data_IF_674426285696
#
_entry.id   IF_674426285696
#
_cell.length_a   1.000
_cell.length_b   1.000
_cell.length_c   1.000
_cell.angle_alpha   90.00
_cell.angle_beta   90.00
_cell.angle_gamma   90.00
#
_symmetry.space_group_name_H-M   'P 1'
#
loop_
_entity.id
_entity.type
_entity.pdbx_description
1 polymer ?
#
# COMPACT_ATOMS: atom_id res chain seq x y z
N UNK A 1 -37.95 -1.14 -23.37
CA UNK A 1 -36.21 -1.88 -23.23
C UNK A 1 -35.59 -0.78 -22.44
N UNK A 2 -34.63 -1.74 -21.60
CA UNK A 2 -33.55 -1.36 -20.80
C UNK A 2 -32.54 -0.12 -20.88
N UNK A 3 -32.23 0.96 -20.87
CA UNK A 3 -31.60 1.81 -21.78
C UNK A 3 -30.01 1.00 -20.86
N UNK A 4 -29.11 1.28 -21.86
CA UNK A 4 -27.98 0.42 -22.57
C UNK A 4 -26.89 1.93 -22.67
N UNK A 5 -25.62 1.63 -22.46
CA UNK A 5 -24.31 2.50 -22.40
C UNK A 5 -23.31 1.99 -23.38
N UNK A 6 -22.83 1.68 -24.95
CA UNK A 6 -21.91 1.21 -25.32
C UNK A 6 -20.67 2.41 -25.54
N UNK A 7 -19.48 1.51 -24.81
CA UNK A 7 -18.23 2.32 -24.75
C UNK A 7 -17.33 2.04 -25.51
N UNK A 8 -17.09 2.29 -26.63
CA UNK A 8 -15.95 2.28 -27.93
C UNK A 8 -14.77 2.76 -27.65
N UNK A 9 -13.49 2.01 -27.99
CA UNK A 9 -12.18 2.58 -28.08
C UNK A 9 -12.16 2.77 -29.75
N UNK A 10 -11.55 4.47 -30.10
CA UNK A 10 -11.47 5.11 -31.31
C UNK A 10 -10.52 4.13 -32.48
N UNK A 11 -9.81 2.98 -31.75
CA UNK A 11 -9.02 1.98 -32.49
C UNK A 11 -9.38 0.62 -32.89
N UNK A 12 -10.77 0.51 -32.47
CA UNK A 12 -11.47 -0.97 -32.76
C UNK A 12 -12.57 -0.15 -33.13
N UNK A 13 -13.78 -0.41 -34.49
CA UNK A 13 -15.12 0.04 -34.32
C UNK A 13 -16.34 -0.97 -34.09
N UNK A 14 -15.89 -2.18 -32.91
CA UNK A 14 -16.81 -2.91 -32.18
C UNK A 14 -16.87 -2.11 -30.78
N UNK A 15 -18.47 -2.05 -30.12
CA UNK A 15 -18.32 -1.72 -28.74
C UNK A 15 -17.92 -2.79 -28.06
N UNK A 16 -16.68 -2.22 -27.53
CA UNK A 16 -15.79 -3.30 -26.48
C UNK A 16 -16.38 -3.53 -25.26
N UNK A 17 -17.68 -2.82 -24.68
CA UNK A 17 -18.17 -2.86 -23.42
C UNK A 17 -19.83 -2.68 -23.17
N UNK A 18 -20.78 -3.26 -23.27
CA UNK A 18 -21.95 -2.52 -23.17
C UNK A 18 -22.58 -2.90 -21.68
N UNK A 19 -23.07 -1.61 -21.13
CA UNK A 19 -23.45 -1.43 -19.60
C UNK A 19 -24.88 -1.75 -19.88
N UNK A 20 -25.39 -2.12 -18.87
CA UNK A 20 -26.96 -2.22 -18.70
C UNK A 20 -27.22 -1.68 -17.07
N UNK A 21 -28.58 -1.07 -17.47
CA UNK A 21 -28.69 -0.17 -16.43
C UNK A 21 -29.98 -1.21 -15.07
N UNK A 22 -29.49 -1.37 -13.91
CA UNK A 22 -30.02 -2.33 -12.91
C UNK A 22 -31.54 -1.55 -12.34
N UNK A 23 -32.47 -2.17 -12.11
CA UNK A 23 -33.56 -1.69 -11.83
C UNK A 23 -33.54 -0.42 -10.42
N UNK A 24 -31.94 -0.87 -9.36
CA UNK A 24 -31.47 0.33 -8.70
C UNK A 24 -30.85 1.39 -9.05
N UNK A 25 -31.16 1.35 -10.62
CA UNK A 25 -30.38 2.44 -11.21
C UNK A 25 -29.14 2.46 -11.31
N UNK A 26 -28.38 1.40 -10.97
CA UNK A 26 -26.43 1.35 -11.07
C UNK A 26 -25.96 0.84 -12.53
N UNK A 27 -25.60 0.72 -13.25
CA UNK A 27 -24.80 0.51 -14.37
C UNK A 27 -23.89 -0.53 -14.22
N UNK A 28 -24.18 -1.63 -14.85
CA UNK A 28 -23.42 -2.84 -14.29
C UNK A 28 -22.62 -3.21 -15.97
N UNK A 29 -21.42 -3.87 -15.92
CA UNK A 29 -20.89 -4.15 -17.16
C UNK A 29 -21.22 -5.62 -17.42
N UNK A 30 -21.02 -5.78 -18.64
CA UNK A 30 -21.44 -7.29 -18.93
C UNK A 30 -20.25 -8.54 -17.61
N UNK A 31 -20.45 -9.43 -17.24
CA UNK A 31 -19.74 -10.62 -16.52
C UNK A 31 -19.08 -10.76 -18.58
N UNK A 32 -18.14 -10.69 -18.82
CA UNK A 32 -16.99 -11.01 -19.77
C UNK A 32 -16.69 -12.45 -19.05
N UNK A 33 -17.39 -13.81 -19.58
CA UNK A 33 -16.85 -14.92 -19.05
C UNK A 33 -15.30 -15.06 -19.47
N UNK A 34 -14.02 -15.18 -19.07
CA UNK A 34 -13.02 -15.74 -19.43
C UNK A 34 -12.62 -16.96 -21.01
N UNK A 35 -12.12 -16.77 -22.01
CA UNK A 35 -12.69 -17.54 -22.68
C UNK A 35 -11.72 -18.79 -22.65
N UNK A 36 -11.98 -20.06 -22.66
CA UNK A 36 -11.61 -21.34 -22.45
C UNK A 36 -10.08 -21.61 -22.59
N UNK A 37 -9.08 -22.02 -21.61
CA UNK A 37 -7.34 -21.70 -22.50
C UNK A 37 -7.60 -22.49 -23.17
N UNK A 38 -6.45 -22.06 -24.05
CA UNK A 38 -6.12 -23.13 -25.52
C UNK A 38 -5.52 -23.69 -25.01
N UNK A 39 -4.66 -24.23 -24.43
CA UNK A 39 -3.76 -25.17 -23.37
C UNK A 39 -4.00 -26.14 -23.20
N UNK A 40 -3.70 -27.63 -23.68
CA UNK A 40 -4.71 -28.81 -23.21
C UNK A 40 -4.48 -28.70 -21.44
N UNK A 41 -4.84 -29.62 -20.91
CA UNK A 41 -4.76 -29.80 -19.17
C UNK A 41 -3.64 -30.22 -18.97
N UNK A 42 -3.44 -31.47 -19.69
CA UNK A 42 -2.11 -31.78 -19.29
C UNK A 42 -0.69 -30.58 -19.39
N UNK A 43 -0.63 -29.87 -20.42
CA UNK A 43 0.32 -28.24 -20.49
C UNK A 43 0.23 -27.60 -19.26
N UNK A 44 -0.59 -27.19 -18.40
CA UNK A 44 -1.52 -26.40 -17.94
C UNK A 44 -0.75 -26.89 -16.38
N UNK A 45 -1.13 -28.67 -16.35
CA UNK A 45 -0.58 -29.56 -15.49
C UNK A 45 0.93 -29.41 -15.54
N UNK A 46 1.75 -29.42 -16.11
CA UNK A 46 2.95 -29.50 -16.46
C UNK A 46 3.85 -28.05 -16.10
N UNK A 47 3.06 -27.05 -16.30
CA UNK A 47 3.26 -25.78 -16.62
C UNK A 47 3.18 -25.46 -14.88
N UNK A 48 2.64 -26.03 -14.06
CA UNK A 48 1.71 -26.07 -12.49
C UNK A 48 2.78 -26.58 -11.77
N UNK A 49 3.21 -27.81 -12.27
CA UNK A 49 4.72 -28.16 -11.19
C UNK A 49 5.84 -27.14 -11.45
N UNK A 50 6.13 -26.99 -12.67
CA UNK A 50 7.42 -26.07 -12.36
C UNK A 50 7.08 -24.91 -11.70
N UNK A 51 6.09 -24.31 -12.01
CA UNK A 51 5.95 -23.19 -11.67
C UNK A 51 6.19 -23.60 -9.59
N UNK A 52 5.01 -24.11 -9.26
CA UNK A 52 5.23 -24.74 -7.91
C UNK A 52 6.47 -24.92 -7.36
N UNK A 53 7.28 -25.73 -8.24
CA UNK A 53 9.19 -26.18 -7.81
C UNK A 53 9.74 -24.76 -7.75
N UNK A 54 9.57 -23.36 -8.62
CA UNK A 54 10.13 -22.63 -8.17
C UNK A 54 9.86 -21.30 -7.25
N UNK A 55 8.57 -21.78 -6.53
CA UNK A 55 8.41 -20.39 -5.97
C UNK A 55 9.29 -19.89 -4.93
N UNK A 56 10.36 -21.01 -3.90
CA UNK A 56 10.99 -20.82 -3.14
C UNK A 56 12.02 -20.47 -3.60
N UNK A 57 11.91 -19.81 -4.86
CA UNK A 57 13.21 -19.38 -5.44
C UNK A 57 12.87 -17.58 -6.19
N UNK A 58 11.87 -17.67 -6.00
CA UNK A 58 10.57 -16.14 -6.44
C UNK A 58 10.99 -15.63 -4.90
N UNK A 59 10.42 -16.66 -3.81
CA UNK A 59 10.48 -15.78 -2.43
C UNK A 59 11.71 -15.62 -2.20
N UNK A 60 12.82 -15.76 -2.34
CA UNK A 60 14.51 -15.50 -1.88
C UNK A 60 14.97 -14.22 -3.06
N UNK A 61 14.60 -14.80 -4.40
CA UNK A 61 14.67 -13.28 -5.37
C UNK A 61 14.03 -11.82 -4.71
N UNK A 62 12.41 -12.15 -4.29
CA UNK A 62 11.97 -10.99 -3.50
C UNK A 62 13.05 -10.20 -2.46
N UNK A 63 13.45 -11.53 -1.46
CA UNK A 63 14.41 -10.80 -0.11
C UNK A 63 15.84 -10.62 -0.92
N UNK A 64 16.22 -10.66 -1.94
CA UNK A 64 17.33 -10.46 -2.49
C UNK A 64 16.70 -8.75 -2.81
N UNK A 65 15.47 -8.43 -3.58
CA UNK A 65 16.01 -7.41 -3.81
C UNK A 65 15.19 -6.31 -2.68
N UNK A 66 14.46 -6.26 -1.84
CA UNK A 66 15.17 -5.84 -1.00
C UNK A 66 16.34 -5.61 -0.02
N UNK A 67 17.24 -6.39 -0.14
CA UNK A 67 18.31 -5.77 0.36
C UNK A 67 19.34 -5.25 -0.79
N UNK A 68 19.31 -5.43 -1.70
CA UNK A 68 19.35 -4.15 -2.94
C UNK A 68 18.69 -2.71 -2.97
N UNK A 69 17.92 -2.73 -1.74
CA UNK A 69 17.40 -1.86 -1.17
C UNK A 69 16.21 -1.18 -3.20
N UNK A 70 15.37 -2.09 -3.30
CA UNK A 70 14.55 -2.24 -4.45
C UNK A 70 13.51 -1.02 -3.22
N UNK A 71 12.72 -0.19 -3.90
CA UNK A 71 11.63 0.46 -3.42
C UNK A 71 10.40 -0.19 -2.92
N UNK A 72 10.28 0.06 -2.02
CA UNK A 72 8.61 -1.01 -0.99
C UNK A 72 7.94 -1.35 -2.05
N UNK A 73 7.01 -0.37 -2.67
CA UNK A 73 6.02 -0.65 -3.82
C UNK A 73 6.24 -1.63 -4.24
N UNK A 74 7.59 -1.50 -4.97
CA UNK A 74 7.86 -2.11 -5.91
C UNK A 74 7.86 -3.80 -5.66
N UNK A 75 8.84 -3.77 -4.40
CA UNK A 75 8.55 -5.31 -3.67
C UNK A 75 7.12 -6.02 -3.91
N UNK A 76 6.44 -5.33 -3.61
CA UNK A 76 4.86 -5.95 -3.23
C UNK A 76 4.29 -5.48 -4.93
N UNK A 77 4.28 -5.04 -5.71
CA UNK A 77 4.06 -5.38 -6.76
C UNK A 77 4.65 -6.14 -7.64
N UNK A 78 5.88 -6.70 -7.65
CA UNK A 78 6.62 -7.97 -7.82
C UNK A 78 5.89 -9.26 -7.62
N UNK A 79 5.41 -9.10 -6.33
CA UNK A 79 5.02 -10.17 -5.50
C UNK A 79 3.37 -10.54 -5.94
N UNK A 80 2.73 -9.42 -6.15
CA UNK A 80 1.48 -9.83 -6.79
C UNK A 80 1.61 -10.33 -8.00
N UNK A 81 2.43 -9.61 -8.82
CA UNK A 81 2.50 -10.25 -10.55
C UNK A 81 2.47 -11.78 -10.24
N UNK A 82 3.56 -12.14 -9.79
CA UNK A 82 3.77 -13.65 -9.16
C UNK A 82 2.70 -14.37 -8.80
N UNK A 83 2.30 -13.74 -8.09
CA UNK A 83 0.84 -14.44 -7.19
C UNK A 83 -0.51 -13.89 -8.57
N UNK A 84 -0.66 -13.53 -8.78
CA UNK A 84 -1.46 -13.06 -10.51
C UNK A 84 -1.32 -14.59 -11.43
N UNK A 85 0.16 -14.43 -11.38
CA UNK A 85 0.49 -15.64 -12.30
C UNK A 85 0.05 -17.06 -12.37
N UNK A 86 -0.18 -17.52 -10.72
CA UNK A 86 -0.29 -18.62 -10.20
C UNK A 86 -1.83 -18.86 -10.32
N UNK A 87 -2.34 -17.69 -9.94
CA UNK A 87 -3.72 -17.51 -9.90
C UNK A 87 -5.06 -18.09 -11.14
N UNK A 88 -4.32 -16.99 -11.96
CA UNK A 88 -4.59 -17.63 -13.57
C UNK A 88 -4.54 -18.81 -13.78
N UNK A 89 -3.19 -19.34 -13.76
CA UNK A 89 -3.16 -20.63 -13.68
C UNK A 89 -3.94 -21.58 -13.23
N UNK A 90 -3.94 -21.49 -12.16
CA UNK A 90 -5.19 -22.44 -10.95
C UNK A 90 -6.60 -21.76 -11.82
N UNK A 91 -6.93 -21.18 -11.80
CA UNK A 91 -8.45 -20.92 -12.80
C UNK A 91 -8.09 -21.30 -14.19
N UNK A 92 -7.44 -21.56 -14.93
CA UNK A 92 -7.29 -22.39 -15.90
C UNK A 92 -7.23 -24.07 -15.97
N UNK A 93 -6.59 -24.65 -15.18
CA UNK A 93 -6.69 -25.91 -14.86
C UNK A 93 -7.99 -25.84 -14.26
N UNK A 94 -9.11 -25.26 -13.77
CA UNK A 94 -10.27 -25.71 -13.00
C UNK A 94 -11.00 -25.39 -13.93
N UNK A 95 -11.19 -24.65 -14.83
CA UNK A 95 -12.00 -24.06 -16.03
C UNK A 95 -12.19 -25.08 -17.29
N UNK A 96 -10.48 -25.69 -17.62
CA UNK A 96 -10.31 -26.41 -18.78
C UNK A 96 -10.88 -27.82 -18.57
N UNK A 97 -10.30 -28.38 -17.06
CA UNK A 97 -10.60 -29.68 -16.56
C UNK A 97 -12.81 -30.05 -15.91
N UNK A 98 -13.08 -28.73 -15.65
CA UNK A 98 -13.83 -28.84 -14.97
C UNK A 98 -14.63 -30.02 -13.57
N UNK A 99 -15.71 -30.97 -14.31
CA UNK A 99 -16.26 -31.56 -13.42
C UNK A 99 -15.00 -33.17 -13.67
N UNK A 100 -14.50 -33.21 -14.97
CA UNK A 100 -13.45 -34.21 -14.96
C UNK A 100 -12.48 -34.04 -14.06
N UNK A 101 -11.68 -33.44 -13.50
CA UNK A 101 -10.88 -33.21 -12.96
C UNK A 101 -10.58 -34.18 -11.44
N UNK A 102 -9.87 -35.06 -11.80
CA UNK A 102 -9.32 -35.91 -10.25
C UNK A 102 -9.02 -34.95 -9.53
N UNK A 103 -9.02 -35.56 -7.73
CA UNK A 103 -8.97 -35.02 -6.54
C UNK A 103 -7.38 -34.51 -6.54
N UNK A 104 -6.56 -35.26 -7.45
CA UNK A 104 -5.03 -34.92 -7.12
C UNK A 104 -4.70 -33.49 -8.22
N UNK A 105 -5.58 -33.39 -9.22
CA UNK A 105 -5.35 -32.12 -10.32
C UNK A 105 -6.32 -31.06 -9.73
N UNK A 106 -7.22 -31.56 -8.59
CA UNK A 106 -7.95 -30.34 -7.89
C UNK A 106 -7.19 -30.03 -6.75
N UNK A 107 -6.27 -30.79 -6.24
CA UNK A 107 -4.84 -30.68 -5.41
C UNK A 107 -4.32 -29.89 -5.67
N UNK A 108 -3.53 -29.42 -7.01
CA UNK A 108 -2.39 -29.16 -7.65
C UNK A 108 -3.06 -27.14 -7.63
N UNK A 109 -4.56 -26.84 -8.35
CA UNK A 109 -4.95 -25.99 -7.89
C UNK A 109 -5.01 -25.63 -7.31
N UNK A 110 -5.41 -25.94 -5.68
CA UNK A 110 -5.35 -25.18 -4.89
C UNK A 110 -3.93 -25.17 -4.03
N UNK A 111 -2.67 -26.06 -4.32
CA UNK A 111 -1.76 -25.47 -4.20
C UNK A 111 -0.93 -24.46 -4.80
N UNK A 112 -1.36 -23.60 -6.16
CA UNK A 112 -1.51 -22.94 -6.70
C UNK A 112 -1.67 -20.67 -6.07
N UNK A 113 -2.81 -21.57 -5.65
CA UNK A 113 -3.53 -20.52 -4.74
C UNK A 113 -3.14 -19.99 -3.48
N UNK A 114 -2.64 -21.27 -2.77
CA UNK A 114 -1.98 -21.12 -1.75
C UNK A 114 -0.58 -20.67 -1.75
N UNK A 115 0.60 -21.23 -2.77
CA UNK A 115 1.34 -20.68 -3.10
C UNK A 115 1.23 -18.94 -3.67
N UNK A 116 0.66 -18.40 -4.53
CA UNK A 116 -0.13 -17.15 -4.66
C UNK A 116 0.18 -16.22 -3.40
N UNK A 117 -1.15 -16.40 -2.45
CA UNK A 117 -1.32 -16.09 -1.18
C UNK A 117 0.01 -16.21 -0.37
N UNK A 118 0.46 -16.89 -0.45
CA UNK A 118 1.86 -16.75 0.32
C UNK A 118 2.84 -15.48 0.12
N UNK A 119 3.26 -15.86 -1.50
CA UNK A 119 3.87 -14.72 -2.29
C UNK A 119 3.34 -13.21 -1.94
N UNK A 120 1.82 -13.43 -1.61
CA UNK A 120 1.18 -11.66 -1.86
C UNK A 120 1.66 -11.45 -0.52
N UNK A 121 1.44 -12.36 1.02
CA UNK A 121 1.40 -12.10 2.12
C UNK A 121 3.35 -11.60 2.28
N UNK A 122 4.32 -12.33 1.20
CA UNK A 122 5.70 -11.76 1.51
C UNK A 122 5.63 -10.59 1.26
N UNK A 123 5.12 -10.30 0.14
CA UNK A 123 5.10 -8.96 -0.65
C UNK A 123 4.89 -7.77 0.07
N UNK A 124 3.65 -7.85 0.65
CA UNK A 124 3.11 -6.77 2.08
C UNK A 124 4.32 -6.51 3.01
N UNK A 125 4.81 -7.87 4.13
CA UNK A 125 5.64 -8.20 4.76
C UNK A 125 7.04 -7.33 4.85
N UNK A 126 7.68 -7.38 3.01
CA UNK A 126 8.67 -7.18 2.59
C UNK A 126 8.70 -5.59 2.49
N UNK A 127 7.51 -5.13 1.80
CA UNK A 127 7.00 -3.49 1.76
C UNK A 127 6.71 -3.00 3.41
N UNK A 128 6.38 -3.63 4.42
CA UNK A 128 6.14 -2.97 5.38
C UNK A 128 7.66 -2.97 5.96
N UNK A 129 8.39 -3.58 5.91
CA UNK A 129 10.18 -4.20 6.50
C UNK A 129 10.44 -3.00 6.16
N UNK A 130 10.67 -2.58 4.36
CA UNK A 130 11.63 -1.66 3.69
C UNK A 130 11.07 -0.20 4.06
N UNK A 131 9.93 -0.06 4.44
CA UNK A 131 8.82 1.11 4.63
C UNK A 131 9.36 1.77 6.01
N UNK A 132 9.60 0.80 6.89
CA UNK A 132 10.11 0.98 8.19
C UNK A 132 11.61 1.55 8.18
N UNK A 133 12.30 0.41 7.54
CA UNK A 133 13.59 0.53 8.05
C UNK A 133 14.52 1.89 6.59
N UNK A 134 13.31 2.69 5.95
CA UNK A 134 13.69 3.40 5.08
C UNK A 134 14.46 4.74 5.57
N UNK A 135 15.88 5.56 5.26
CA UNK A 135 16.60 6.18 5.35
C UNK A 135 15.70 7.50 5.64
N UNK A 136 14.87 7.72 4.11
CA UNK A 136 14.21 8.61 4.08
C UNK A 136 12.41 8.46 3.86
N UNK A 137 12.01 8.74 5.17
CA UNK A 137 10.76 8.99 5.34
C UNK A 137 9.32 10.01 4.80
N UNK A 138 8.93 9.50 4.22
CA UNK A 138 7.57 10.39 2.92
C UNK A 138 6.70 10.26 3.66
N UNK A 139 5.46 11.39 3.44
CA UNK A 139 4.03 11.42 4.01
C UNK A 139 3.27 9.62 3.08
N UNK A 140 3.72 9.08 2.20
CA UNK A 140 3.20 8.38 1.65
C UNK A 140 3.63 6.47 2.40
N UNK A 141 4.75 6.67 2.86
CA UNK A 141 5.06 5.73 3.33
C UNK A 141 4.50 5.81 4.95
N UNK A 142 4.25 6.88 5.27
CA UNK A 142 3.54 7.18 6.50
C UNK A 142 2.18 6.50 6.70
N UNK A 143 1.31 7.28 5.16
CA UNK A 143 0.25 6.84 5.31
C UNK A 143 -0.09 4.91 5.07
N UNK A 144 0.90 4.72 4.25
CA UNK A 144 0.94 3.28 3.81
C UNK A 144 1.15 2.52 5.31
N UNK A 145 1.96 2.85 5.78
CA UNK A 145 2.25 2.18 7.28
C UNK A 145 0.63 2.40 8.41
N UNK A 146 0.39 3.27 8.34
CA UNK A 146 -0.95 4.10 9.11
C UNK A 146 -2.43 2.96 8.65
N UNK A 147 -2.13 2.70 7.40
CA UNK A 147 -3.45 2.10 6.74
C UNK A 147 -3.02 0.31 6.64
N UNK A 148 -2.05 0.56 7.24
CA UNK A 148 -1.52 -1.24 7.62
C UNK A 148 -1.76 -1.22 9.02
N UNK A 149 -2.10 -0.77 9.89
CA UNK A 149 -1.96 -0.37 11.23
C UNK A 149 -0.73 -1.02 11.84
N UNK A 150 0.39 -0.70 11.59
CA UNK A 150 1.61 -1.28 11.46
C UNK A 150 2.69 -0.04 12.37
N UNK A 151 1.94 1.10 12.95
CA UNK A 151 2.32 2.45 13.33
C UNK A 151 0.96 2.73 14.44
N UNK A 152 1.70 3.24 15.18
CA UNK A 152 0.93 4.03 16.15
C UNK A 152 1.34 5.85 16.26
N UNK A 153 0.21 6.55 15.62
CA UNK A 153 0.50 7.91 15.78
C UNK A 153 -0.42 8.91 17.75
N UNK A 154 0.54 9.43 18.09
CA UNK A 154 0.66 10.26 18.96
C UNK A 154 1.39 11.34 19.31
N UNK A 155 0.24 12.26 19.88
CA UNK A 155 0.73 13.59 20.11
C UNK A 155 1.96 13.61 21.47
N UNK A 156 3.15 14.23 21.07
CA UNK A 156 4.48 13.98 21.88
C UNK A 156 4.68 15.86 22.66
N UNK A 157 4.51 16.70 21.76
CA UNK A 157 4.09 17.80 22.85
C UNK A 157 4.24 19.18 21.84
N UNK A 158 4.49 20.49 22.61
CA UNK A 158 4.47 21.54 22.35
C UNK A 158 5.86 21.87 22.36
N UNK A 159 6.60 22.15 21.54
CA UNK A 159 7.67 23.15 22.05
C UNK A 159 7.88 24.73 21.97
N UNK A 160 8.78 25.61 23.41
CA UNK A 160 9.36 26.64 23.05
C UNK A 160 9.07 27.52 22.04
N UNK A 161 8.35 28.57 21.39
CA UNK A 161 8.30 28.87 20.52
C UNK A 161 9.38 29.66 20.36
N UNK A 162 9.84 29.77 19.02
CA UNK A 162 11.03 29.98 18.31
C UNK A 162 11.04 31.97 18.97
N UNK A 163 12.00 32.78 19.06
CA UNK A 163 11.50 34.29 19.54
C UNK A 163 12.74 34.73 18.86
N UNK A 164 11.93 35.84 18.38
CA UNK A 164 12.92 36.89 17.84
C UNK A 164 14.09 38.20 19.14
N UNK A 165 14.73 38.66 18.34
CA UNK A 165 15.50 39.87 19.27
C UNK A 165 14.68 40.44 20.65
N UNK A 166 13.82 40.55 20.07
CA UNK A 166 12.44 41.46 21.13
C UNK A 166 11.87 40.37 21.84
N UNK A 167 11.69 39.30 22.19
CA UNK A 167 11.70 38.54 23.13
C UNK A 167 10.03 38.18 22.78
N UNK A 168 9.92 38.36 21.16
CA UNK A 168 8.56 37.81 20.92
C UNK A 168 8.63 36.70 20.14
N UNK A 169 7.75 35.96 20.17
CA UNK A 169 7.44 34.58 19.34
C UNK A 169 7.00 34.98 17.92
N UNK A 170 8.02 34.16 17.20
CA UNK A 170 8.21 34.03 15.66
C UNK A 170 7.48 33.06 14.70
N UNK A 171 7.62 31.89 15.61
CA UNK A 171 7.49 30.03 15.49
C UNK A 171 6.76 29.29 16.73
N UNK A 172 5.48 28.62 16.44
CA UNK A 172 5.30 27.32 17.19
C UNK A 172 5.74 26.46 16.15
N UNK A 173 5.74 25.64 17.47
CA UNK A 173 6.33 23.90 16.55
C UNK A 173 6.02 23.08 17.65
N UNK A 174 5.14 22.29 16.71
CA UNK A 174 4.25 20.86 17.62
C UNK A 174 5.35 19.57 17.04
N UNK A 175 5.49 18.68 17.76
CA UNK A 175 5.66 17.45 17.54
C UNK A 175 5.19 15.87 17.83
N UNK A 176 4.38 15.10 17.28
CA UNK A 176 3.97 14.05 16.72
C UNK A 176 5.03 12.61 16.84
N UNK A 177 4.83 11.88 17.70
CA UNK A 177 5.39 10.58 18.39
C UNK A 177 5.01 9.68 17.27
N UNK A 178 5.78 9.03 16.19
CA UNK A 178 5.15 7.62 15.25
C UNK A 178 5.85 6.54 15.86
N UNK A 179 5.17 5.58 16.39
CA UNK A 179 6.03 4.26 17.01
C UNK A 179 5.49 3.31 15.99
N UNK A 180 6.55 2.13 16.10
CA UNK A 180 6.09 0.71 15.63
C UNK A 180 5.29 0.26 16.41
N UNK A 181 4.20 0.06 15.61
CA UNK A 181 2.91 -0.90 16.41
C UNK A 181 3.04 -1.70 17.34
N UNK A 182 3.98 -2.76 16.93
CA UNK A 182 4.46 -4.34 17.38
C UNK A 182 5.69 -4.15 18.53
N UNK A 183 6.61 -3.08 18.52
CA UNK A 183 7.75 -2.70 19.43
C UNK A 183 7.18 -1.49 20.43
N UNK A 184 6.41 -0.51 20.21
CA UNK A 184 6.22 0.40 20.57
C UNK A 184 7.57 1.74 20.17
N UNK A 185 8.63 1.53 19.96
CA UNK A 185 10.06 1.94 19.56
C UNK A 185 9.59 3.37 18.24
N UNK A 186 10.00 4.43 18.66
CA UNK A 186 9.89 5.52 17.71
C UNK A 186 10.56 5.24 16.17
N UNK A 187 9.86 5.30 15.36
CA UNK A 187 10.62 5.41 14.05
C UNK A 187 10.61 6.60 13.66
N UNK A 188 9.38 7.13 13.62
CA UNK A 188 9.45 8.64 12.96
C UNK A 188 9.32 9.64 14.15
N UNK A 189 9.05 11.22 13.70
CA UNK A 189 8.63 12.38 14.22
C UNK A 189 8.11 13.26 13.27
N UNK A 190 6.98 13.63 13.43
CA UNK A 190 6.05 14.60 12.68
C UNK A 190 6.33 15.83 13.23
N UNK A 191 6.76 16.75 12.74
CA UNK A 191 7.09 18.39 12.87
C UNK A 191 6.31 19.39 12.13
N UNK A 192 5.43 19.88 12.79
CA UNK A 192 4.56 21.00 12.66
C UNK A 192 4.83 22.67 12.67
N UNK A 193 5.07 23.75 11.74
CA UNK A 193 5.74 25.03 11.93
C UNK A 193 4.22 25.80 11.69
N UNK A 194 4.03 26.67 12.80
CA UNK A 194 3.26 27.46 12.42
C UNK A 194 3.06 28.73 13.06
N UNK A 195 2.79 30.33 12.51
CA UNK A 195 3.21 31.61 12.48
C UNK A 195 2.78 31.63 13.80
N UNK A 196 1.58 31.56 14.17
CA UNK A 196 0.83 31.61 15.38
C UNK A 196 0.54 30.00 16.09
N UNK A 197 0.08 30.25 17.56
CA UNK A 197 -0.56 29.05 18.04
C UNK A 197 -1.31 27.61 17.90
N UNK A 198 -1.24 27.19 17.20
CA UNK A 198 -2.09 26.20 16.36
C UNK A 198 -3.61 26.18 17.23
N UNK A 199 -5.01 26.22 16.89
CA UNK A 199 -5.79 25.40 17.73
C UNK A 199 -5.70 24.21 17.66
N UNK A 200 -7.47 23.53 17.37
CA UNK A 200 -7.48 21.56 17.40
C UNK A 200 -6.90 21.53 16.00
N UNK A 201 -6.70 22.26 14.92
CA UNK A 201 -6.68 21.55 13.67
C UNK A 201 -4.92 22.26 13.13
N UNK A 202 -4.94 22.36 11.74
CA UNK A 202 -3.73 22.44 10.90
C UNK A 202 -3.89 23.11 10.27
N UNK A 203 -4.97 24.30 9.99
CA UNK A 203 -4.78 25.10 9.32
C UNK A 203 -3.86 26.39 9.19
N UNK A 204 -3.73 26.63 8.04
CA UNK A 204 -2.44 28.10 7.99
C UNK A 204 -1.18 27.15 8.26
N UNK A 205 -0.60 26.25 8.59
CA UNK A 205 0.49 24.80 8.35
C UNK A 205 1.57 25.72 7.70
N UNK A 206 2.73 26.44 7.97
CA UNK A 206 3.49 26.95 7.65
C UNK A 206 4.67 25.93 6.19
N UNK A 207 4.51 24.60 7.72
CA UNK A 207 5.74 23.42 7.30
C UNK A 207 5.61 22.39 8.01
N UNK A 208 4.87 20.96 7.52
CA UNK A 208 5.19 19.96 7.96
C UNK A 208 6.04 19.17 7.55
N UNK A 209 7.02 18.26 8.43
CA UNK A 209 7.63 17.23 7.86
C UNK A 209 7.88 15.98 8.52
N UNK A 210 8.40 14.79 8.70
CA UNK A 210 9.06 13.64 9.16
C UNK A 210 10.39 13.85 9.30
N UNK A 211 10.71 13.33 10.47
CA UNK A 211 12.22 12.96 10.39
C UNK A 211 12.35 11.53 11.53
N UNK A 212 13.52 11.20 11.16
CA UNK A 212 14.15 9.85 11.45
C UNK A 212 13.97 9.85 13.50
N UNK A 213 13.77 8.89 13.83
CA UNK A 213 13.96 8.83 15.63
C UNK A 213 15.20 9.32 15.97
N UNK A 214 16.36 8.79 15.40
CA UNK A 214 17.76 9.34 15.69
C UNK A 214 18.27 10.49 14.89
N UNK A 215 17.20 11.17 14.27
CA UNK A 215 17.47 12.96 14.17
C UNK A 215 16.52 13.81 14.40
N UNK A 216 16.03 13.44 15.14
CA UNK A 216 14.62 14.30 15.80
C UNK A 216 14.89 15.59 16.25
N UNK A 217 16.39 16.15 17.08
CA UNK A 217 16.79 16.88 17.49
C UNK A 217 17.82 17.69 16.68
N UNK A 218 18.17 17.21 15.51
CA UNK A 218 18.96 17.31 14.36
C UNK A 218 18.51 18.44 13.80
N UNK A 219 18.89 19.39 13.45
CA UNK A 219 18.46 20.96 12.61
C UNK A 219 19.11 21.03 11.97
N UNK A 220 20.12 20.92 10.97
CA UNK A 220 21.28 20.81 9.74
C UNK A 220 21.41 19.33 9.72
N UNK A 221 21.42 19.05 8.37
CA UNK A 221 21.70 17.68 7.23
C UNK A 221 20.63 16.84 8.19
N UNK A 222 19.68 16.72 8.45
CA UNK A 222 18.61 15.87 8.99
C UNK A 222 17.70 15.78 7.50
N UNK A 223 16.94 14.53 7.61
CA UNK A 223 16.55 14.39 6.62
C UNK A 223 14.89 15.04 6.92
N UNK A 224 14.48 15.79 5.76
CA UNK A 224 13.04 16.31 6.13
C UNK A 224 11.59 15.83 5.00
N UNK A 225 11.15 14.26 5.57
CA UNK A 225 9.62 13.99 4.20
C UNK A 225 8.73 14.91 4.70
N UNK A 226 8.04 15.46 3.55
CA UNK A 226 6.98 16.90 3.49
C UNK A 226 6.34 16.42 3.69
N UNK A 227 5.34 16.74 4.50
CA UNK A 227 3.85 17.04 5.05
C UNK A 227 3.22 18.00 4.66
N UNK A 228 2.06 17.86 3.83
CA UNK A 228 0.98 19.21 4.21
C UNK A 228 0.07 19.63 5.16
N UNK A 229 -0.87 20.30 4.85
CA UNK A 229 -1.91 20.48 5.76
C UNK A 229 -3.23 19.26 5.63
N UNK A 230 -3.26 18.63 4.28
CA UNK A 230 -4.28 17.91 3.95
C UNK A 230 -3.73 16.36 5.22
N UNK A 231 -2.35 16.09 4.93
CA UNK A 231 -2.30 14.96 5.17
C UNK A 231 -2.07 15.78 6.74
N UNK A 232 -1.40 16.35 7.25
CA UNK A 232 -1.09 16.75 8.84
C UNK A 232 -2.92 16.46 9.16
N UNK A 233 -3.83 16.87 8.59
CA UNK A 233 -5.09 16.62 9.05
C UNK A 233 -5.69 15.36 9.31
N UNK A 234 -5.48 14.69 8.46
CA UNK A 234 -5.66 13.48 8.03
C UNK A 234 -5.28 12.42 9.14
N UNK A 235 -4.10 12.11 9.30
CA UNK A 235 -3.21 11.59 10.19
C UNK A 235 -3.44 11.94 11.74
N UNK A 236 -3.15 13.10 12.06
CA UNK A 236 -2.59 13.74 12.74
C UNK A 236 -4.05 14.60 13.84
N UNK A 237 -4.98 14.66 13.04
CA UNK A 237 -6.21 15.53 13.81
C UNK A 237 -6.75 14.78 14.77
N UNK A 238 -7.09 15.44 15.94
CA UNK A 238 -7.43 15.10 16.67
C UNK A 238 -7.21 14.50 17.93
N UNK A 239 -5.37 14.74 17.47
CA UNK A 239 -4.44 13.50 18.16
C UNK A 239 -3.75 15.03 19.43
N UNK A 240 -4.07 16.38 19.25
CA UNK A 240 -3.91 16.90 20.37
C UNK A 240 -4.78 17.19 22.34
N UNK A 241 -4.01 17.61 22.44
CA UNK A 241 -4.49 17.15 24.24
C UNK A 241 -5.73 18.08 23.92
N UNK A 242 -7.00 17.92 24.56
CA UNK A 242 -7.74 19.23 24.82
C UNK A 242 -7.35 19.79 25.60
N UNK A 243 -7.02 21.26 25.75
CA UNK A 243 -7.39 22.46 26.83
C UNK A 243 -8.09 21.76 27.40
N UNK A 244 -7.77 21.85 29.33
CA UNK A 244 -8.32 21.85 30.42
C UNK A 244 -9.11 22.84 31.04
#
# INVERSE_FOLDING_TARGET
GQPQMQIGNQLAPQPQTTFSRTPENRWQSPRVTPPVPTASLESLMATARTRLGNVTNQQAKLRQYKNLNMAPASLQDLADGYAATLKDLAQDILRKGGDTLSEAQRAVARNLEQAATGLQTLGKQLRIEQTKATPQPLAGHLEYLHAQEEVDIKWSRQLEPAKNKQGQAIEYLEEYRIDDARTGEPLWYAHFHFKKRPGNGFARLEAGHLKLASERNQRANAWRGPLNESQASALFGGLRPTEG
#
